data_IF_269765818709
#
_entry.id   IF_269765818709
#
_cell.length_a   1.000
_cell.length_b   1.000
_cell.length_c   1.000
_cell.angle_alpha   90.00
_cell.angle_beta   90.00
_cell.angle_gamma   90.00
#
_symmetry.space_group_name_H-M   'P 1'
#
loop_
_entity.id
_entity.type
_entity.pdbx_description
1 polymer ?
#
# COMPACT_ATOMS: atom_id res chain seq x y z
N UNK A 1 -21.50 3.33 -2.03
CA UNK A 1 -21.20 2.07 -1.41
C UNK A 1 -21.51 1.22 -0.72
N UNK A 2 -21.01 -0.12 -0.64
CA UNK A 2 -21.42 -1.17 0.14
C UNK A 2 -20.71 -1.36 1.27
N UNK A 3 -21.07 -0.75 2.17
CA UNK A 3 -20.45 -1.26 3.70
C UNK A 3 -19.50 -2.17 3.78
N UNK A 4 -19.76 -3.36 3.58
CA UNK A 4 -19.47 -4.72 3.31
C UNK A 4 -18.66 -5.06 2.73
N UNK A 5 -18.55 -4.90 1.07
CA UNK A 5 -17.34 -4.68 0.24
C UNK A 5 -16.48 -3.97 0.49
N UNK A 6 -16.66 -2.73 0.98
CA UNK A 6 -15.22 -1.77 1.62
C UNK A 6 -14.86 -2.39 2.69
N UNK A 7 -15.43 -2.94 3.49
CA UNK A 7 -14.51 -3.48 4.75
C UNK A 7 -13.82 -5.20 4.41
N UNK A 8 -14.44 -5.51 3.49
CA UNK A 8 -13.75 -6.54 3.61
C UNK A 8 -12.90 -6.74 2.49
N UNK A 9 -13.04 -5.91 1.38
CA UNK A 9 -12.03 -5.44 0.23
C UNK A 9 -10.46 -4.82 0.88
N UNK A 10 -11.47 -3.65 2.14
CA UNK A 10 -9.89 -2.87 2.36
C UNK A 10 -9.22 -3.47 3.63
N UNK A 11 -10.17 -4.47 4.12
CA UNK A 11 -8.95 -5.13 5.54
C UNK A 11 -7.85 -6.01 4.78
N UNK A 12 -9.21 -7.04 3.70
CA UNK A 12 -7.39 -7.92 2.75
C UNK A 12 -6.57 -7.44 1.81
N UNK A 13 -7.17 -6.09 1.52
CA UNK A 13 -6.53 -5.06 1.22
C UNK A 13 -4.60 -4.91 1.72
N UNK A 14 -5.43 -4.00 2.88
CA UNK A 14 -4.38 -3.90 3.78
C UNK A 14 -3.18 -5.45 4.28
N UNK A 15 -3.92 -6.45 4.79
CA UNK A 15 -3.16 -7.31 5.21
C UNK A 15 -2.39 -7.96 3.96
N UNK A 16 -2.33 -7.86 2.48
CA UNK A 16 -1.78 -7.79 1.49
C UNK A 16 -0.91 -7.10 1.26
N UNK A 17 -1.23 -5.82 1.65
CA UNK A 17 0.34 -4.68 1.46
C UNK A 17 1.17 -4.71 2.71
N UNK A 18 0.41 -5.30 3.91
CA UNK A 18 1.58 -5.98 4.68
C UNK A 18 2.59 -6.90 4.61
N UNK A 19 2.38 -8.09 3.84
CA UNK A 19 2.77 -9.20 3.25
C UNK A 19 3.98 -8.34 2.68
N UNK A 20 3.56 -7.62 1.52
CA UNK A 20 4.31 -7.40 0.64
C UNK A 20 5.11 -6.81 1.09
N UNK A 21 4.79 -5.56 1.47
CA UNK A 21 6.04 -4.87 2.72
C UNK A 21 6.76 -5.82 3.50
N UNK A 22 6.67 -6.47 4.03
CA UNK A 22 7.43 -7.69 4.57
C UNK A 22 8.31 -8.57 3.36
N UNK A 23 8.05 -8.50 2.65
CA UNK A 23 8.63 -8.99 1.09
C UNK A 23 9.81 -8.25 1.03
N UNK A 24 9.63 -7.00 0.38
CA UNK A 24 10.36 -5.87 -0.26
C UNK A 24 11.16 -4.89 0.59
N UNK A 25 10.81 -5.41 1.61
CA UNK A 25 11.69 -4.20 2.70
C UNK A 25 12.32 -4.99 3.61
N UNK A 26 11.74 -6.13 3.71
CA UNK A 26 12.42 -7.26 5.18
C UNK A 26 13.40 -8.18 4.41
N UNK A 27 12.72 -9.11 3.48
CA UNK A 27 13.17 -10.16 2.29
C UNK A 27 14.15 -10.11 1.44
N UNK A 28 13.86 -9.35 0.21
CA UNK A 28 14.22 -9.11 -0.59
C UNK A 28 15.55 -8.02 -0.70
N UNK A 29 15.62 -7.06 -0.16
CA UNK A 29 16.80 -5.83 0.05
C UNK A 29 17.43 -5.52 1.42
N UNK A 30 17.49 -6.64 1.36
CA UNK A 30 17.68 -6.65 3.35
C UNK A 30 18.69 -5.88 4.45
N UNK A 31 19.78 -5.64 3.82
CA UNK A 31 20.71 -4.43 3.49
C UNK A 31 20.50 -2.88 2.92
N UNK A 32 19.40 -3.32 2.14
CA UNK A 32 19.23 -2.19 1.73
C UNK A 32 18.71 -0.36 2.44
N UNK A 33 17.74 -1.23 3.13
CA UNK A 33 16.90 -0.05 3.46
C UNK A 33 17.20 -0.24 5.42
N UNK A 34 16.81 1.08 6.23
CA UNK A 34 17.30 0.89 7.63
C UNK A 34 16.04 -0.13 8.24
N UNK A 35 16.71 -1.25 8.76
CA UNK A 35 15.14 -1.93 9.62
C UNK A 35 15.04 -1.29 10.84
N UNK A 36 13.71 -0.62 11.42
CA UNK A 36 13.42 -0.73 12.13
C UNK A 36 13.82 -1.29 13.37
N UNK A 37 13.87 -0.61 14.53
CA UNK A 37 14.41 -2.09 15.93
C UNK A 37 12.95 -2.87 16.32
N UNK A 38 12.77 -3.46 16.24
CA UNK A 38 12.21 -4.86 16.31
C UNK A 38 11.14 -4.39 18.09
N UNK A 39 10.11 -3.90 17.75
CA UNK A 39 9.19 -3.80 19.44
C UNK A 39 7.87 -4.07 18.65
N UNK A 40 7.12 -4.54 19.64
CA UNK A 40 5.58 -4.26 19.60
C UNK A 40 4.93 -3.07 18.96
N UNK A 41 5.58 -1.70 19.63
CA UNK A 41 5.18 -0.37 18.81
C UNK A 41 5.26 -0.26 17.34
N UNK A 42 6.64 -1.09 17.05
CA UNK A 42 6.99 -0.78 15.34
C UNK A 42 6.00 -1.60 14.85
N UNK A 43 5.79 -2.72 15.37
CA UNK A 43 4.73 -3.91 14.30
C UNK A 43 3.42 -3.16 14.26
N UNK A 44 2.59 -2.76 15.28
CA UNK A 44 1.70 -2.27 15.16
C UNK A 44 0.86 -1.21 14.31
N UNK A 45 2.13 -0.05 14.64
CA UNK A 45 2.54 1.37 13.48
C UNK A 45 2.59 0.61 12.51
N UNK A 46 3.23 -0.40 11.92
CA UNK A 46 3.52 -1.01 10.22
C UNK A 46 2.25 -1.55 10.01
N UNK A 47 1.00 -2.18 10.97
CA UNK A 47 0.12 -2.84 10.11
C UNK A 47 -1.02 -2.15 10.42
N UNK A 48 -0.96 -1.31 11.09
CA UNK A 48 -2.08 -0.19 11.20
C UNK A 48 -1.91 0.54 9.77
N UNK A 49 -1.10 0.66 9.80
CA UNK A 49 -0.64 1.47 8.42
C UNK A 49 -1.09 0.75 7.60
N UNK A 50 -0.96 0.06 7.07
CA UNK A 50 -1.22 -0.98 5.85
C UNK A 50 -2.53 -1.24 6.06
N UNK A 51 -3.33 -1.48 7.24
CA UNK A 51 -4.60 -1.54 6.93
C UNK A 51 -5.59 -0.53 6.45
N UNK A 52 -5.23 0.80 7.31
CA UNK A 52 -5.69 2.35 6.62
C UNK A 52 -5.22 2.42 5.45
N UNK A 53 -4.11 2.09 4.68
CA UNK A 53 -3.90 2.28 3.13
C UNK A 53 -5.04 1.34 2.32
N UNK A 54 -5.05 0.27 2.90
CA UNK A 54 -5.51 -0.61 2.09
C UNK A 54 -7.73 0.00 2.69
N UNK A 55 -8.40 0.01 3.55
CA UNK A 55 -8.93 1.09 3.68
C UNK A 55 -9.29 2.06 2.45
N UNK A 56 -8.34 2.87 2.49
CA UNK A 56 -8.07 3.81 2.37
C UNK A 56 -7.95 3.91 0.57
N UNK A 57 -7.21 3.17 0.03
CA UNK A 57 -7.85 2.53 -1.68
C UNK A 57 -9.07 2.25 -1.85
N UNK A 58 -9.89 1.35 -0.93
CA UNK A 58 -10.83 0.25 -1.08
C UNK A 58 -12.05 1.95 -1.04
N UNK A 59 -12.48 2.72 -0.05
CA UNK A 59 -12.81 3.85 -0.44
C UNK A 59 -12.93 4.68 -1.42
N UNK A 60 -11.80 4.68 -2.20
CA UNK A 60 -11.39 5.56 -3.51
C UNK A 60 -12.18 4.58 -4.77
N UNK A 61 -11.51 3.69 -4.78
CA UNK A 61 -12.29 2.33 -5.32
C UNK A 61 -13.47 2.34 -5.42
N UNK A 62 -14.54 1.74 -4.32
CA UNK A 62 -15.80 1.77 -3.98
C UNK A 62 -16.58 3.21 -4.23
N UNK A 63 -16.47 4.21 -3.86
CA UNK A 63 -17.15 5.48 -3.10
C UNK A 63 -16.60 5.99 -4.60
N UNK A 64 -15.23 6.36 -4.82
CA UNK A 64 -15.20 7.86 -5.89
C UNK A 64 -14.62 7.35 -7.62
N UNK A 65 -14.04 6.10 -7.12
CA UNK A 65 -13.62 5.66 -8.78
C UNK A 65 -14.34 4.23 -9.55
N UNK A 66 -15.42 3.99 -8.70
CA UNK A 66 -16.06 2.70 -9.38
C UNK A 66 -15.34 1.37 -10.02
N UNK A 67 -14.38 1.47 -9.09
CA UNK A 67 -13.14 0.26 -9.59
C UNK A 67 -13.78 -0.76 -9.18
N UNK A 68 -13.96 -1.88 -9.94
CA UNK A 68 -14.29 -3.32 -9.87
C UNK A 68 -13.65 -4.64 -10.81
N UNK A 69 -12.46 -4.20 -11.37
CA UNK A 69 -11.98 -5.40 -11.74
C UNK A 69 -10.46 -5.26 -11.21
N UNK A 70 -9.54 -6.30 -10.89
CA UNK A 70 -7.88 -6.05 -11.51
C UNK A 70 -7.25 -5.11 -11.65
N UNK A 71 -7.36 -5.24 -12.98
CA UNK A 71 -6.72 -4.35 -14.15
C UNK A 71 -7.12 -2.35 -13.50
N UNK A 72 -8.04 -2.45 -13.88
CA UNK A 72 -8.37 -1.16 -13.21
C UNK A 72 -7.82 -1.06 -11.76
N UNK A 73 -7.76 -2.07 -10.67
CA UNK A 73 -7.56 -1.81 -9.52
C UNK A 73 -5.63 -1.46 -9.50
N UNK A 74 -5.01 -2.71 -10.38
CA UNK A 74 -3.54 -2.05 -10.45
C UNK A 74 -3.32 -0.67 -11.13
N UNK A 75 -4.10 -0.19 -12.32
CA UNK A 75 -3.98 0.94 -12.51
C UNK A 75 -3.71 2.01 -11.58
N UNK A 76 -4.70 2.18 -10.87
CA UNK A 76 -5.23 2.86 -9.96
C UNK A 76 -4.27 2.86 -8.56
N UNK A 77 -3.75 1.49 -8.16
CA UNK A 77 -3.38 1.73 -7.04
C UNK A 77 -1.61 2.19 -7.78
N UNK A 78 -1.01 1.98 -8.72
CA UNK A 78 0.35 2.67 -9.49
C UNK A 78 0.29 4.05 -9.48
N UNK A 79 -1.03 4.61 -10.27
CA UNK A 79 -1.02 5.88 -9.60
C UNK A 79 -0.73 6.17 -8.33
N UNK A 80 -1.62 5.42 -7.75
CA UNK A 80 -1.66 5.84 -5.62
C UNK A 80 -0.07 5.78 -5.44
N UNK A 81 0.14 4.54 -6.26
CA UNK A 81 2.10 4.45 -5.31
C UNK A 81 2.58 5.82 -5.88
N UNK A 82 2.66 5.98 -6.92
CA UNK A 82 3.95 7.68 -7.13
C UNK A 82 3.50 8.41 -6.47
N UNK A 83 2.01 8.91 -6.32
CA UNK A 83 1.94 10.36 -5.09
C UNK A 83 2.45 9.73 -4.06
N UNK A 84 2.02 8.69 -3.37
CA UNK A 84 2.40 8.40 -1.85
C UNK A 84 3.90 8.15 -1.86
N UNK A 85 4.38 7.43 -2.79
CA UNK A 85 5.99 7.46 -2.33
C UNK A 85 6.73 8.50 -2.75
N UNK A 86 6.48 9.74 -3.47
CA UNK A 86 7.10 10.75 -3.41
C UNK A 86 6.51 11.56 -2.65
N UNK A 87 5.86 11.79 -2.19
CA UNK A 87 5.09 12.79 -0.84
C UNK A 87 5.77 12.28 0.48
N UNK A 88 5.62 11.01 0.80
CA UNK A 88 6.43 10.59 1.49
C UNK A 88 8.19 10.44 1.79
N UNK A 89 8.77 10.25 0.36
CA UNK A 89 10.08 10.28 0.35
C UNK A 89 10.44 11.69 0.66
N UNK A 90 9.93 12.40 -0.44
CA UNK A 90 10.11 14.03 -0.22
C UNK A 90 10.37 14.77 1.04
N UNK A 91 9.29 14.49 2.14
CA UNK A 91 9.47 14.66 3.56
C UNK A 91 9.97 13.99 3.87
N UNK A 92 10.46 12.28 4.06
CA UNK A 92 11.50 12.03 4.06
C UNK A 92 12.85 12.39 4.24
N UNK A 93 13.63 12.87 2.74
CA UNK A 93 14.35 13.23 3.04
C UNK A 93 15.12 14.61 3.44
N UNK A 94 13.69 15.54 3.97
CA UNK A 94 13.71 17.14 4.55
C UNK A 94 14.16 16.29 6.06
N UNK A 95 13.13 15.63 6.75
CA UNK A 95 13.48 15.36 8.32
C UNK A 95 14.62 14.32 8.97
N UNK A 96 14.57 13.25 7.79
CA UNK A 96 15.48 12.02 8.20
C UNK A 96 16.62 11.83 7.80
N UNK A 97 17.24 11.49 8.72
CA UNK A 97 19.22 11.85 8.53
C UNK A 97 19.58 10.26 8.07
N UNK A 98 20.57 10.20 6.95
CA UNK A 98 21.11 8.68 6.40
C UNK A 98 20.27 8.47 5.48
N UNK A 99 19.50 9.06 4.85
CA UNK A 99 18.73 8.68 3.38
C UNK A 99 19.22 9.21 2.41
N UNK A 100 19.89 8.53 1.12
CA UNK A 100 20.03 8.60 0.04
C UNK A 100 18.95 9.23 -1.07
N UNK A 101 19.51 9.32 -2.08
CA UNK A 101 18.59 9.44 -3.45
C UNK A 101 18.42 8.10 -4.10
N UNK A 102 19.58 7.41 -3.60
CA UNK A 102 19.39 5.98 -4.52
C UNK A 102 17.82 4.81 -3.51
N UNK A 103 18.02 5.19 -2.19
CA UNK A 103 17.06 4.62 -1.14
C UNK A 103 15.92 5.82 -1.68
N UNK A 104 15.74 6.59 -1.44
CA UNK A 104 14.46 7.74 -2.34
C UNK A 104 13.86 6.72 -3.65
N UNK A 105 14.64 6.47 -4.53
CA UNK A 105 14.29 6.02 -5.81
C UNK A 105 13.48 4.33 -5.56
N UNK A 106 14.33 3.13 -4.90
CA UNK A 106 13.73 2.00 -4.59
C UNK A 106 12.59 2.51 -3.41
N UNK A 107 12.55 3.30 -2.91
CA UNK A 107 11.72 3.23 -1.71
C UNK A 107 10.23 3.34 -2.75
N UNK A 108 10.23 4.59 -3.31
CA UNK A 108 9.28 4.82 -5.00
C UNK A 108 8.69 3.92 -5.54
N UNK A 109 9.51 2.82 -6.16
CA UNK A 109 9.33 1.84 -6.62
C UNK A 109 9.18 0.90 -6.26
N UNK A 110 8.94 0.57 -4.56
CA UNK A 110 8.75 -0.68 -3.99
C UNK A 110 7.13 0.07 -3.85
N UNK A 111 6.79 0.91 -3.13
CA UNK A 111 5.63 1.58 -3.02
C UNK A 111 4.52 1.58 -4.23
N UNK A 112 5.08 1.91 -5.50
CA UNK A 112 4.79 1.74 -6.60
C UNK A 112 4.05 0.28 -6.66
N UNK A 113 4.88 -0.73 -6.86
CA UNK A 113 4.52 -2.27 -6.88
C UNK A 113 3.54 -2.80 -6.00
N UNK A 114 3.92 -2.43 -4.57
CA UNK A 114 2.73 -2.93 -3.60
C UNK A 114 1.76 -2.40 -3.43
N UNK A 115 1.27 -1.00 -3.81
CA UNK A 115 0.08 -0.06 -3.97
C UNK A 115 -0.30 -0.96 -4.66
N UNK A 116 -0.19 -1.30 -6.41
CA UNK A 116 -0.84 -1.70 -7.48
C UNK A 116 -1.28 -3.19 -7.23
N UNK A 117 -0.59 -3.83 -6.59
CA UNK A 117 -0.88 -5.20 -6.35
C UNK A 117 -1.88 -4.91 -4.98
N UNK A 118 -1.67 -4.59 -4.17
CA UNK A 118 -2.92 -3.89 -3.02
C UNK A 118 -4.42 -3.84 -3.87
N UNK A 119 -4.39 -2.68 -4.79
CA UNK A 119 -4.79 -2.22 -5.51
C UNK A 119 -5.62 -3.63 -6.83
N UNK A 120 -4.75 -4.23 -7.29
CA UNK A 120 -5.24 -5.79 -8.07
C UNK A 120 -6.43 -6.06 -7.04
N UNK A 121 -5.89 -6.37 -6.09
CA UNK A 121 -7.19 -7.42 -5.11
C UNK A 121 -8.44 -6.61 -4.71
N UNK A 122 -8.35 -5.40 -4.57
CA UNK A 122 -9.10 -4.69 -3.75
C UNK A 122 -10.25 -4.42 -5.11
N UNK A 123 -9.67 -4.21 -6.21
CA UNK A 123 -10.31 -4.24 -7.56
C UNK A 123 -11.10 -5.42 -7.91
N UNK A 124 -10.35 -6.21 -7.65
CA UNK A 124 -10.96 -7.49 -7.79
C UNK A 124 -12.11 -7.93 -6.99
N UNK A 125 -12.15 -7.90 -5.22
CA UNK A 125 -12.86 -8.47 -4.60
C UNK A 125 -13.99 -7.37 -4.34
N UNK A 126 -14.03 -5.77 -4.99
CA UNK A 126 -14.66 -5.09 -5.28
C UNK A 126 -15.87 -5.34 -6.33
N UNK A 127 -15.02 -6.02 -7.36
CA UNK A 127 -16.14 -6.88 -8.64
C UNK A 127 -16.88 -7.73 -8.31
N UNK A 128 -16.20 -8.55 -7.56
CA UNK A 128 -16.90 -9.97 -7.29
C UNK A 128 -18.17 -9.64 -6.02
N UNK A 129 -17.78 -8.99 -4.97
CA UNK A 129 -18.77 -8.20 -3.90
C UNK A 129 -19.75 -7.35 -3.65
N UNK A 130 -19.29 -6.77 -5.21
CA UNK A 130 -20.94 -5.82 -5.53
C UNK A 130 -21.98 -6.43 -6.23
N UNK A 131 -21.74 -7.45 -7.01
CA UNK A 131 -22.34 -8.13 -7.94
C UNK A 131 -23.61 -9.33 -6.36
N UNK A 132 -23.23 -8.86 -5.23
CA UNK A 132 -24.13 -9.73 -4.30
C UNK A 132 -24.69 -8.98 -3.80
#
# INVERSE_FOLDING_TARGET
>A
MNTKSFLIAGIVGGIVNWLLGWLFYGVLPEDFFTQPKDSLKTMVSILSGCLILGLFMSYIFNKWAQVTTAKKGIQAGFIIGIFMGLIANLFNMAFLKGLTYAMFAADVTVTIFTTAMTGAVIGFLLGKLNKY
#
